data_IF_149767024826
#
_entry.id   IF_149767024826
#
_cell.length_a   1.000
_cell.length_b   1.000
_cell.length_c   1.000
_cell.angle_alpha   90.00
_cell.angle_beta   90.00
_cell.angle_gamma   90.00
#
_symmetry.space_group_name_H-M   'P 1'
#
loop_
_entity.id
_entity.type
_entity.pdbx_description
1 polymer ?
#
# COMPACT_ATOMS: atom_id res chain seq x y z
N UNK A 1 4.77 -28.95 -10.26
CA UNK A 1 4.48 -27.60 -9.14
C UNK A 1 4.67 -26.56 -10.56
N UNK A 2 3.63 -26.09 -10.74
CA UNK A 2 3.26 -25.19 -11.98
C UNK A 2 3.77 -23.47 -10.51
N UNK A 3 4.49 -23.27 -11.59
CA UNK A 3 5.30 -21.72 -10.63
C UNK A 3 3.91 -20.68 -11.13
N UNK A 4 3.33 -20.63 -9.71
CA UNK A 4 1.92 -19.55 -9.96
C UNK A 4 2.49 -18.02 -10.13
N UNK A 5 3.51 -17.81 -9.95
CA UNK A 5 4.27 -16.60 -10.35
C UNK A 5 4.33 -15.86 -8.43
N UNK A 6 4.41 -16.82 -7.52
CA UNK A 6 4.11 -16.63 -6.14
C UNK A 6 5.61 -15.92 -6.13
N UNK A 7 7.09 -16.18 -6.67
CA UNK A 7 8.24 -15.81 -5.99
C UNK A 7 8.76 -14.25 -6.34
N UNK A 8 8.01 -13.78 -7.66
CA UNK A 8 8.00 -12.65 -8.47
C UNK A 8 7.06 -11.58 -7.89
N UNK A 9 5.73 -12.29 -6.95
CA UNK A 9 5.07 -11.35 -6.49
C UNK A 9 5.69 -11.12 -5.07
N UNK A 10 5.64 -12.49 -4.39
CA UNK A 10 6.74 -12.02 -3.16
C UNK A 10 7.92 -11.07 -2.77
N UNK A 11 8.56 -11.31 -4.13
CA UNK A 11 9.90 -10.27 -4.07
C UNK A 11 9.99 -8.29 -4.13
N UNK A 12 8.53 -8.28 -5.09
CA UNK A 12 8.06 -7.02 -5.49
C UNK A 12 6.83 -6.60 -4.53
N UNK A 13 6.38 -7.14 -3.57
CA UNK A 13 4.79 -6.88 -3.16
C UNK A 13 5.05 -5.09 -2.14
N UNK A 14 6.23 -5.25 -1.36
CA UNK A 14 6.47 -3.99 -0.99
C UNK A 14 6.57 -2.82 -1.68
N UNK A 15 7.19 -3.16 -3.07
CA UNK A 15 7.60 -1.82 -4.22
C UNK A 15 6.12 -1.37 -4.50
N UNK A 16 4.79 -2.41 -4.77
CA UNK A 16 3.95 -2.75 -4.93
C UNK A 16 2.90 -1.18 -4.19
N UNK A 17 2.91 -1.69 -3.08
CA UNK A 17 2.36 -1.23 -1.80
C UNK A 17 3.08 0.09 -1.71
N UNK A 18 4.01 0.46 -2.15
CA UNK A 18 4.29 1.86 -1.73
C UNK A 18 4.32 2.62 -2.89
N UNK A 19 3.85 2.20 -3.94
CA UNK A 19 3.35 3.06 -5.42
C UNK A 19 5.42 2.81 -6.34
N UNK A 20 6.05 2.26 -5.67
CA UNK A 20 7.27 2.61 -6.47
C UNK A 20 7.74 1.77 -7.79
N UNK A 21 6.92 1.38 -8.09
CA UNK A 21 7.19 0.65 -9.44
C UNK A 21 5.90 1.27 -10.34
N UNK A 22 5.84 1.36 -11.82
CA UNK A 22 4.97 2.23 -12.56
C UNK A 22 3.86 1.15 -13.12
N UNK A 23 2.63 1.37 -13.60
CA UNK A 23 1.28 0.94 -14.02
C UNK A 23 1.53 -0.79 -14.18
N UNK A 24 2.67 -0.83 -15.29
CA UNK A 24 2.89 -1.96 -16.46
C UNK A 24 3.71 -2.64 -15.42
N UNK A 25 4.40 -2.41 -14.78
CA UNK A 25 5.41 -3.42 -13.50
C UNK A 25 4.26 -3.95 -12.05
N UNK A 26 3.47 -2.96 -11.82
CA UNK A 26 2.69 -3.41 -10.56
C UNK A 26 1.31 -3.88 -11.48
N UNK A 27 0.84 -3.97 -12.39
CA UNK A 27 -0.14 -4.46 -13.08
C UNK A 27 -0.43 -5.92 -12.79
N UNK A 28 0.36 -7.34 -13.22
CA UNK A 28 0.70 -8.42 -12.96
C UNK A 28 1.19 -8.81 -11.60
N UNK A 29 1.55 -8.04 -11.00
CA UNK A 29 1.78 -8.32 -9.37
C UNK A 29 0.17 -8.12 -8.56
N UNK A 30 -0.41 -6.99 -8.90
CA UNK A 30 -1.90 -6.66 -8.33
C UNK A 30 -2.39 -7.89 -8.54
N UNK A 31 -2.84 -8.59 -10.00
CA UNK A 31 -3.19 -9.14 -10.47
C UNK A 31 -3.16 -11.15 -9.73
N UNK A 32 -2.00 -11.64 -9.20
CA UNK A 32 -1.93 -12.32 -8.59
C UNK A 32 -1.89 -12.27 -7.18
N UNK A 33 -2.12 -11.13 -6.79
CA UNK A 33 -2.24 -10.50 -5.44
C UNK A 33 -3.49 -11.03 -4.93
N UNK A 34 -4.44 -10.76 -6.10
CA UNK A 34 -6.13 -10.77 -6.23
C UNK A 34 -6.43 -12.47 -6.25
N UNK A 35 -5.54 -12.77 -6.38
CA UNK A 35 -6.39 -14.47 -7.14
C UNK A 35 -5.43 -15.44 -6.03
N UNK A 36 -4.31 -15.43 -5.64
CA UNK A 36 -3.51 -15.88 -4.81
C UNK A 36 -3.23 -16.07 -3.08
N UNK A 37 -4.28 -16.39 -2.51
CA UNK A 37 -4.82 -16.80 -0.86
C UNK A 37 -3.39 -16.55 -0.48
N UNK A 38 -2.27 -17.30 -0.42
CA UNK A 38 -0.56 -16.83 0.11
C UNK A 38 -0.09 -15.86 0.01
N UNK A 39 -0.27 -15.09 -0.89
CA UNK A 39 0.18 -13.90 -0.90
C UNK A 39 -0.88 -12.80 -0.62
N UNK A 40 -2.29 -12.79 -0.44
CA UNK A 40 -2.92 -12.00 0.23
C UNK A 40 -2.71 -12.17 2.13
N UNK A 41 -2.38 -13.46 2.19
CA UNK A 41 -1.79 -13.14 3.67
C UNK A 41 -0.30 -12.15 4.03
N UNK A 42 0.42 -12.26 2.78
CA UNK A 42 1.48 -11.74 2.81
C UNK A 42 1.63 -10.20 2.69
N UNK A 43 0.23 -9.85 1.78
CA UNK A 43 -0.06 -8.56 1.68
C UNK A 43 -0.52 -7.68 3.13
N UNK A 44 -1.56 -8.91 3.77
CA UNK A 44 -1.79 -8.23 4.84
C UNK A 44 -0.81 -7.96 6.12
N UNK A 45 0.13 -8.70 5.83
CA UNK A 45 1.50 -8.83 6.72
C UNK A 45 2.07 -7.47 6.36
N UNK A 46 2.24 -7.28 5.22
CA UNK A 46 3.07 -5.78 4.43
C UNK A 46 1.84 -4.64 5.19
N UNK A 47 0.85 -4.52 4.68
CA UNK A 47 0.33 -3.84 5.42
C UNK A 47 0.14 -3.05 6.61
N UNK A 48 -0.22 -4.27 7.39
CA UNK A 48 -0.08 -4.08 9.36
C UNK A 48 1.22 -3.77 9.70
N UNK A 49 2.35 -4.34 9.27
CA UNK A 49 3.26 -3.39 9.76
C UNK A 49 3.54 -2.28 9.16
N UNK A 50 3.21 -1.84 8.26
CA UNK A 50 3.13 -0.22 7.85
C UNK A 50 2.42 0.49 8.52
N UNK A 51 1.37 -0.03 8.90
CA UNK A 51 0.52 0.55 9.41
C UNK A 51 0.66 1.25 11.64
N UNK A 52 1.41 -0.29 11.49
CA UNK A 52 1.73 0.01 13.25
C UNK A 52 3.11 0.74 13.08
N UNK A 53 4.25 0.79 12.23
CA UNK A 53 4.89 2.08 12.41
C UNK A 53 4.30 3.24 12.13
N UNK A 54 3.50 3.64 11.40
CA UNK A 54 2.71 4.66 10.94
C UNK A 54 2.25 5.28 12.24
N UNK A 55 1.57 4.17 13.21
CA UNK A 55 1.01 4.80 14.98
C UNK A 55 1.75 5.06 15.67
N UNK A 56 3.38 4.55 15.40
CA UNK A 56 4.38 5.03 16.09
C UNK A 56 4.81 6.12 15.87
N UNK A 57 4.78 6.92 14.91
CA UNK A 57 4.98 7.69 13.92
C UNK A 57 3.75 9.22 13.83
N UNK A 58 2.85 9.26 15.25
CA UNK A 58 1.64 9.91 15.85
C UNK A 58 1.72 10.91 16.14
N UNK A 59 2.98 11.16 17.00
CA UNK A 59 3.11 12.38 17.44
C UNK A 59 3.71 13.15 16.16
N UNK A 60 4.40 13.15 15.54
CA UNK A 60 4.11 14.28 14.04
C UNK A 60 3.05 14.72 13.30
N UNK A 61 2.29 13.55 13.36
CA UNK A 61 1.19 13.93 12.67
C UNK A 61 0.10 14.68 12.82
N UNK A 62 0.32 14.98 14.50
CA UNK A 62 -0.89 15.52 15.16
C UNK A 62 0.01 17.10 14.64
N UNK A 63 1.31 17.37 14.37
CA UNK A 63 1.48 18.41 14.70
C UNK A 63 0.81 19.10 12.69
N UNK A 64 -0.29 18.65 12.33
CA UNK A 64 -0.38 19.11 10.76
C UNK A 64 -1.54 20.79 11.29
N UNK A 65 -1.03 21.26 10.44
CA UNK A 65 -1.63 22.69 10.37
C UNK A 65 -3.48 22.40 9.77
N UNK A 66 -4.02 22.74 10.63
CA UNK A 66 -5.43 23.02 10.84
C UNK A 66 -6.18 23.44 9.69
N UNK A 67 -5.60 24.98 8.75
CA UNK A 67 -5.62 24.99 7.98
C UNK A 67 -5.39 24.44 6.08
N UNK A 68 -4.79 23.85 6.34
CA UNK A 68 -4.21 22.82 5.73
C UNK A 68 -4.93 21.21 5.64
N UNK A 69 -5.50 20.74 6.66
CA UNK A 69 -6.62 19.75 6.45
C UNK A 69 -7.74 20.50 6.34
N UNK A 70 -8.28 21.78 6.39
CA UNK A 70 -9.50 22.08 5.57
C UNK A 70 -9.36 22.94 4.50
N UNK A 71 -8.13 23.13 4.28
CA UNK A 71 -8.36 23.78 2.56
C UNK A 71 -8.37 22.08 1.52
N UNK A 72 -7.86 20.71 2.31
CA UNK A 72 -7.71 19.23 1.56
C UNK A 72 -9.24 19.21 1.04
N UNK A 73 -9.96 19.27 2.43
CA UNK A 73 -11.33 18.98 2.73
C UNK A 73 -12.29 19.69 1.64
N UNK A 74 -12.43 21.13 1.54
CA UNK A 74 -13.43 21.59 0.66
C UNK A 74 -12.19 21.10 -0.75
N UNK A 75 -11.25 21.24 -0.94
CA UNK A 75 -11.16 20.58 -2.30
C UNK A 75 -11.58 19.06 -2.65
N UNK A 76 -11.62 18.55 -1.78
CA UNK A 76 -12.46 16.95 -1.97
C UNK A 76 -14.22 17.05 -2.48
N UNK A 77 -14.40 18.43 -1.74
CA UNK A 77 -16.59 18.30 -2.02
C UNK A 77 -16.54 19.24 -2.79
N UNK A 78 -15.36 19.63 -3.56
CA UNK A 78 -16.38 20.31 -4.88
C UNK A 78 -15.81 19.43 -6.45
N UNK A 79 -15.71 18.24 -6.17
CA UNK A 79 -15.68 17.15 -7.42
C UNK A 79 -16.61 16.33 -7.09
#
# INVERSE_FOLDING_TARGET
>A
MSDCGCDTAQANIYEVLRGELCAEESAPIREHLATCPGCQDEETVCITLTEVVQRACEEERQACPEELRNAILRGLQQV
#
